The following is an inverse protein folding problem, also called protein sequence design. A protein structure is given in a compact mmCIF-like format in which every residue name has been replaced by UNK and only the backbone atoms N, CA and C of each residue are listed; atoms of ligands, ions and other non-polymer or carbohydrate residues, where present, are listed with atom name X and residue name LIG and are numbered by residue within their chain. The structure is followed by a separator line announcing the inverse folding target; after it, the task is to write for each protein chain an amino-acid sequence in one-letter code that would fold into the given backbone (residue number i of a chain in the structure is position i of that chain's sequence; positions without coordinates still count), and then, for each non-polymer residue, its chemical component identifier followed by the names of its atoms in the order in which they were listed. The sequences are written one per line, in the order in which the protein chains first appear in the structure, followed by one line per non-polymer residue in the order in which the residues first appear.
data_IF_186416814456
#
_entry.id   IF_186416814456
#
_cell.length_a   1.000
_cell.length_b   1.000
_cell.length_c   1.000
_cell.angle_alpha   90.00
_cell.angle_beta   90.00
_cell.angle_gamma   90.00
#
_symmetry.space_group_name_H-M   'P 1'
#
loop_
_entity.id
_entity.type
_entity.pdbx_description
1 polymer ?
#
# COMPACT_ATOMS: atom_id res chain seq x y z
N UNK A 1 2.78 2.87 14.70
CA UNK A 1 3.20 3.42 13.37
C UNK A 1 2.88 4.82 13.64
N UNK A 2 3.01 5.66 12.78
CA UNK A 2 2.32 6.67 12.06
C UNK A 2 2.13 6.80 10.68
N UNK A 3 0.82 7.20 10.67
CA UNK A 3 0.44 7.61 8.86
C UNK A 3 0.30 8.40 8.38
N UNK A 4 1.14 9.71 7.74
CA UNK A 4 -0.08 10.46 6.89
C UNK A 4 -0.92 10.47 6.46
N UNK A 5 -1.83 10.59 6.26
CA UNK A 5 -3.35 10.50 5.92
C UNK A 5 -3.08 11.28 4.18
N UNK A 6 -3.45 10.53 3.19
CA UNK A 6 -3.60 10.78 2.00
C UNK A 6 -4.63 11.32 1.57
N UNK A 7 -5.24 12.09 0.06
CA UNK A 7 -6.57 12.16 -0.46
C UNK A 7 -7.44 11.09 -0.78
N UNK A 8 -6.37 9.98 -1.11
CA UNK A 8 -7.03 8.88 -1.43
C UNK A 8 -7.67 8.17 -0.64
N UNK A 9 -6.67 8.68 1.05
CA UNK A 9 -7.40 7.91 2.27
C UNK A 9 -8.89 8.37 2.71
N UNK A 10 -9.05 9.57 2.40
CA UNK A 10 -10.17 10.32 2.81
C UNK A 10 -10.92 10.85 1.54
N UNK A 11 -11.18 10.36 0.47
CA UNK A 11 -11.88 10.86 -0.34
C UNK A 11 -12.68 9.68 -0.72
N UNK A 12 -13.01 9.27 -2.24
CA UNK A 12 -14.37 8.54 -2.63
C UNK A 12 -14.21 6.92 -2.64
N UNK A 13 -12.99 6.21 -2.09
CA UNK A 13 -12.25 5.62 -2.32
C UNK A 13 -12.59 4.68 -0.87
N UNK A 14 -12.87 5.43 0.20
CA UNK A 14 -12.92 5.15 1.56
C UNK A 14 -12.21 3.86 1.87
N UNK A 15 -11.18 4.14 1.71
CA UNK A 15 -10.02 2.50 1.96
C UNK A 15 -8.66 3.49 2.28
N UNK A 16 -8.28 3.22 3.69
CA UNK A 16 -6.83 3.58 4.07
C UNK A 16 -5.93 2.22 3.57
N UNK A 17 -4.46 2.59 2.69
CA UNK A 17 -3.38 2.07 2.37
C UNK A 17 -2.63 1.99 3.62
N UNK A 18 -2.24 1.04 3.85
CA UNK A 18 -1.26 0.29 5.12
C UNK A 18 -0.23 0.18 4.23
N UNK A 19 1.30 0.87 4.66
CA UNK A 19 2.69 0.74 4.15
C UNK A 19 3.16 -0.96 4.07
N UNK A 20 3.53 -1.57 3.31
CA UNK A 20 4.01 -3.10 3.61
C UNK A 20 5.12 -3.08 4.87
N UNK A 21 5.71 -2.17 4.62
CA UNK A 21 6.57 -2.45 6.23
C UNK A 21 6.32 -2.54 7.56
N UNK A 22 5.06 -1.47 7.51
CA UNK A 22 4.58 -1.66 8.80
C UNK A 22 3.40 -2.65 8.74
N UNK A 23 2.62 -3.01 7.47
CA UNK A 23 1.73 -4.00 7.60
C UNK A 23 2.46 -5.43 8.39
N UNK A 24 3.38 -5.96 8.19
CA UNK A 24 4.37 -7.33 7.70
C UNK A 24 4.83 -6.99 9.34
N UNK A 25 4.93 -5.99 10.08
CA UNK A 25 5.68 -5.92 11.09
C UNK A 25 4.48 -6.04 12.36
N UNK A 26 3.60 -5.23 12.02
CA UNK A 26 2.69 -4.70 13.22
C UNK A 26 1.06 -5.77 13.26
N UNK A 27 0.76 -6.09 12.16
CA UNK A 27 -0.21 -6.81 11.72
C UNK A 27 -0.24 -8.52 11.58
N UNK A 28 -0.86 -9.44 12.09
CA UNK A 28 -0.58 -10.88 11.57
C UNK A 28 -1.45 -10.43 10.27
N UNK A 29 -0.89 -11.71 9.46
CA UNK A 29 -1.61 -12.46 8.46
C UNK A 29 -1.87 -13.59 8.40
N UNK A 30 -2.82 -14.00 8.95
CA UNK A 30 -3.20 -15.86 8.87
C UNK A 30 -3.26 -15.86 7.77
N UNK A 31 -2.57 -17.00 7.10
CA UNK A 31 -2.45 -17.39 6.00
C UNK A 31 -3.32 -18.12 5.26
N UNK A 32 -4.99 -18.45 6.25
CA UNK A 32 -5.86 -18.38 6.21
C UNK A 32 -7.05 -17.80 6.02
N UNK A 33 -6.99 -16.64 5.96
CA UNK A 33 -7.43 -15.72 5.50
C UNK A 33 -8.22 -15.84 4.07
N UNK A 34 -8.62 -16.78 3.69
CA UNK A 34 -9.01 -16.95 2.22
C UNK A 34 -9.80 -15.11 1.91
N UNK A 35 -9.59 -14.68 0.95
CA UNK A 35 -10.37 -13.81 0.73
C UNK A 35 -11.27 -12.74 0.70
N UNK A 36 -11.57 -12.88 2.03
CA UNK A 36 -12.62 -12.07 3.03
C UNK A 36 -11.88 -11.04 3.84
N UNK A 37 -10.28 -11.39 4.28
CA UNK A 37 -9.69 -10.85 5.14
C UNK A 37 -10.26 -10.40 6.48
N UNK A 38 -8.98 -10.12 7.18
CA UNK A 38 -9.02 -10.34 8.98
C UNK A 38 -9.86 -8.92 9.52
N UNK A 39 -10.37 -9.09 10.43
CA UNK A 39 -11.16 -7.80 11.33
C UNK A 39 -10.50 -7.63 11.97
N UNK A 40 -10.06 -6.43 12.56
CA UNK A 40 -9.25 -5.73 13.55
C UNK A 40 -10.50 -5.21 14.68
N UNK A 41 -10.31 -5.24 15.80
CA UNK A 41 -10.68 -4.40 16.61
C UNK A 41 -10.00 -3.14 17.16
N UNK A 42 -9.75 -1.92 17.12
CA UNK A 42 -8.75 -1.24 17.23
C UNK A 42 -10.06 -0.07 18.49
N UNK A 43 -8.79 0.48 19.90
CA UNK A 43 -9.75 1.24 20.67
C UNK A 43 -8.76 2.74 20.55
N UNK A 44 -10.07 3.51 20.66
CA UNK A 44 -9.57 5.04 20.64
C UNK A 44 -9.24 5.37 22.11
N UNK A 45 -8.72 7.04 22.33
CA UNK A 45 -8.49 6.86 23.29
C UNK A 45 -9.41 7.68 24.56
N UNK A 46 -10.72 7.91 23.64
CA UNK A 46 -11.83 8.03 24.40
C UNK A 46 -12.22 6.58 24.96
N UNK A 47 -11.95 5.56 24.75
CA UNK A 47 -12.54 4.04 25.04
C UNK A 47 -13.41 3.50 23.78
N UNK A 48 -13.69 4.06 22.71
CA UNK A 48 -14.19 3.77 21.93
C UNK A 48 -13.59 2.68 20.97
N UNK A 49 -14.99 1.08 20.58
CA UNK A 49 -14.07 0.34 19.92
C UNK A 49 -14.55 0.84 17.94
N UNK A 50 -13.14 0.76 17.83
CA UNK A 50 -13.38 0.65 15.82
C UNK A 50 -13.04 -0.29 14.88
N UNK A 51 -14.17 -0.94 14.46
CA UNK A 51 -13.65 -2.49 14.05
C UNK A 51 -13.44 -1.64 12.42
N UNK A 52 -12.48 -2.49 11.72
CA UNK A 52 -11.74 -2.49 10.88
C UNK A 52 -11.41 -3.93 9.75
N UNK A 53 -12.06 -3.84 8.70
CA UNK A 53 -11.48 -5.05 7.98
C UNK A 53 -10.20 -4.83 7.16
N UNK A 54 -9.18 -5.24 7.55
CA UNK A 54 -7.96 -5.64 7.12
C UNK A 54 -7.32 -6.41 6.05
N UNK A 55 -7.11 -5.99 4.36
CA UNK A 55 -6.90 -7.36 3.50
C UNK A 55 -5.76 -6.95 3.12
N UNK A 56 -4.95 -7.69 2.36
CA UNK A 56 -4.00 -7.60 0.97
C UNK A 56 -4.80 -7.84 -0.07
N UNK A 57 -4.50 -7.02 -1.07
CA UNK A 57 -5.17 -7.03 -2.53
C UNK A 57 -3.82 -7.10 -3.34
N UNK A 58 -3.73 -8.90 -3.73
CA UNK A 58 -2.83 -8.72 -4.68
C UNK A 58 -2.57 -8.15 -6.19
N UNK A 59 -3.64 -7.76 -6.97
CA UNK A 59 -3.51 -6.86 -7.61
C UNK A 59 -2.58 -6.13 -7.41
N UNK A 60 -2.63 -5.07 -6.93
CA UNK A 60 -2.28 -3.89 -6.56
C UNK A 60 -0.94 -3.81 -5.21
N UNK A 61 -0.24 -5.14 -4.92
CA UNK A 61 0.30 -5.35 -3.84
C UNK A 61 0.57 -4.87 -2.73
N UNK A 62 -0.87 -4.37 -1.69
CA UNK A 62 -1.15 -3.58 -1.24
C UNK A 62 -2.12 -3.66 -0.23
N UNK A 63 -1.93 -3.33 1.24
CA UNK A 63 -2.30 -3.40 2.48
C UNK A 63 -3.38 -2.77 2.67
N UNK A 64 -4.92 -2.83 2.34
CA UNK A 64 -5.77 -2.08 2.80
C UNK A 64 -6.53 -2.69 4.20
N UNK A 65 -7.26 -1.24 4.90
CA UNK A 65 -8.26 -1.65 5.93
C UNK A 65 -9.54 -0.66 5.12
N UNK A 66 -10.21 -1.53 4.87
CA UNK A 66 -11.97 -1.04 4.13
C UNK A 66 -12.88 -1.49 5.81
N UNK A 67 -14.06 -0.84 5.25
CA UNK A 67 -15.35 -1.49 6.86
C UNK A 67 -14.95 -0.55 7.69
N UNK A 68 -15.88 0.23 7.89
CA UNK A 68 -15.54 1.39 9.27
C UNK A 68 -14.38 2.55 9.50
N UNK A 69 -13.80 2.39 8.35
CA UNK A 69 -12.84 3.75 7.56
C UNK A 69 -13.21 4.72 7.23
N UNK A 70 -14.26 4.86 6.66
CA UNK A 70 -15.51 5.88 6.05
C UNK A 70 -16.16 6.59 7.40
N UNK A 71 -16.11 5.72 8.49
CA UNK A 71 -16.94 6.46 9.83
C UNK A 71 -16.26 6.70 10.63
N UNK A 72 -14.72 6.08 10.70
CA UNK A 72 -13.96 6.95 11.51
C UNK A 72 -13.45 8.29 10.92
N UNK A 73 -13.55 8.10 9.86
CA UNK A 73 -12.65 9.68 9.22
C UNK A 73 -13.97 10.59 9.32
N UNK A 74 -15.39 10.19 8.94
CA UNK A 74 -16.30 11.06 9.32
C UNK A 74 -16.55 11.93 10.63
N UNK A 75 -16.36 10.75 11.74
CA UNK A 75 -16.63 11.23 13.01
C UNK A 75 -15.79 11.72 13.38
N UNK A 76 -14.50 11.53 13.19
CA UNK A 76 -12.92 12.14 13.54
C UNK A 76 -12.33 13.62 12.88
N UNK A 77 -13.31 13.90 12.06
CA UNK A 77 -13.24 15.36 10.71
C UNK A 77 -11.74 15.27 10.60
N UNK A 78 -11.29 14.03 9.92
CA UNK A 78 -10.04 13.21 9.60
C UNK A 78 -10.27 14.25 8.14
N UNK A 79 -9.17 14.89 8.08
CA UNK A 79 -8.58 15.70 6.41
C UNK A 79 -7.33 15.03 5.83
N UNK A 80 -6.98 15.67 4.70
CA UNK A 80 -5.68 14.77 4.26
C UNK A 80 -4.48 16.23 4.45
N UNK A 81 -3.45 15.50 5.26
CA UNK A 81 -2.15 16.16 5.78
C UNK A 81 -2.48 15.60 7.27
N UNK A 82 -3.68 15.45 7.90
CA UNK A 82 -3.04 14.93 9.06
C UNK A 82 -2.74 13.20 9.52
N UNK A 83 -2.41 13.02 10.76
CA UNK A 83 -1.81 11.27 11.03
C UNK A 83 -2.57 10.89 11.73
N UNK A 84 -2.71 9.48 11.26
CA UNK A 84 -3.12 8.76 12.01
C UNK A 84 -1.96 7.55 12.95
N UNK A 85 -2.20 7.50 14.00
CA UNK A 85 -1.35 6.31 14.65
C UNK A 85 -2.14 5.27 15.08
N UNK A 86 -1.52 4.04 14.47
CA UNK A 86 -1.71 2.71 14.94
C UNK A 86 -0.46 1.92 16.09
N UNK A 87 -1.30 1.43 16.74
CA UNK A 87 -0.33 0.92 18.59
C UNK A 87 -1.28 -0.19 18.86
N UNK A 88 0.06 -1.20 18.88
CA UNK A 88 -0.04 -2.39 19.22
C UNK A 88 -0.03 -2.60 20.63
N UNK A 89 -0.88 -3.56 21.69
CA UNK A 89 -0.46 -3.44 22.86
C UNK A 89 0.39 -4.53 22.98
N UNK A 90 1.82 -4.29 24.15
CA UNK A 90 3.05 -5.25 24.35
C UNK A 90 2.56 -5.87 25.91
N UNK A 91 2.78 -6.96 25.41
CA UNK A 91 2.94 -7.82 27.12
C UNK A 91 1.59 -8.84 26.51
N UNK A 92 1.79 -10.10 27.66
CA UNK A 92 0.55 -11.00 27.77
C UNK A 92 -1.10 -10.70 28.05
N UNK A 93 -1.26 -9.74 28.86
CA UNK A 93 -2.40 -8.86 29.13
C UNK A 93 -2.96 -8.10 27.56
N UNK A 94 -2.28 -7.60 27.23
CA UNK A 94 -2.68 -6.75 25.82
C UNK A 94 -2.47 -7.35 24.37
N UNK A 95 -2.22 -8.88 24.69
CA UNK A 95 -1.81 -9.48 23.12
C UNK A 95 -3.66 -9.48 22.44
N UNK A 96 -3.17 -8.73 21.30
CA UNK A 96 -4.33 -9.00 20.14
C UNK A 96 -5.19 -7.75 20.42
N UNK A 97 -4.73 -6.95 21.40
CA UNK A 97 -5.40 -5.22 21.41
C UNK A 97 -4.78 -4.92 20.46
N UNK A 98 -5.87 -3.77 19.41
CA UNK A 98 -4.87 -2.48 19.08
C UNK A 98 -5.84 -1.09 19.61
N UNK A 99 -4.95 -0.28 19.19
CA UNK A 99 -5.83 1.31 19.38
C UNK A 99 -5.54 1.81 18.29
N UNK A 100 -6.24 3.13 18.02
CA UNK A 100 -5.86 4.01 17.07
C UNK A 100 -6.16 5.30 17.56
N UNK A 101 -4.82 6.09 17.32
CA UNK A 101 -5.11 7.73 17.46
C UNK A 101 -5.17 8.46 16.28
N UNK A 102 -5.24 10.07 16.41
CA UNK A 102 -5.30 10.62 15.34
C UNK A 102 -4.64 12.36 15.76
N UNK A 103 -4.13 12.89 15.08
CA UNK A 103 -3.18 14.34 15.42
C UNK A 103 -3.42 14.94 14.14
N UNK A 104 -4.43 16.10 14.04
CA UNK A 104 -4.80 17.45 13.46
C UNK A 104 -3.09 17.98 12.79
N UNK A 105 -2.68 17.58 11.51
CA UNK A 105 -1.19 18.63 11.35
C UNK A 105 -1.42 20.15 11.28
N UNK A 106 -0.59 20.43 12.23
CA UNK A 106 -0.76 21.86 12.82
C UNK A 106 -0.27 22.80 11.68
N UNK A 107 -0.75 23.84 10.78
CA UNK A 107 -0.09 24.45 9.93
C UNK A 107 0.68 24.85 10.24
N UNK A 108 1.51 25.25 9.56
CA UNK A 108 2.69 26.62 9.75
C UNK A 108 2.43 27.14 10.74
N UNK A 109 2.28 27.52 11.67
CA UNK A 109 2.11 28.81 12.37
C UNK A 109 2.27 30.40 11.62
N UNK A 110 0.89 30.27 10.92
CA UNK A 110 0.51 32.03 10.44
C UNK A 110 0.97 32.68 11.06
N UNK A 111 2.26 32.93 11.57
CA UNK A 111 2.73 33.83 12.34
C UNK A 111 2.30 35.54 11.40
N UNK A 112 0.98 35.91 12.35
CA UNK A 112 0.35 36.95 11.74
C UNK A 112 1.51 38.34 12.37
N UNK A 113 1.80 38.96 11.24
CA UNK A 113 2.96 39.98 11.45
C UNK A 113 2.24 41.30 12.90
N UNK A 114 2.88 41.12 14.00
CA UNK A 114 2.09 41.63 14.85
C UNK A 114 1.51 43.15 14.26
N UNK A 115 0.69 43.77 14.57
CA UNK A 115 0.49 45.51 13.93
C UNK A 115 1.37 46.82 14.86
N UNK A 116 2.15 47.04 13.23
CA UNK A 116 3.36 47.51 14.17
C UNK A 116 2.50 48.83 14.86
N UNK A 117 2.85 48.63 16.26
CA UNK A 117 3.14 49.84 17.35
C UNK A 117 3.98 50.06 18.06
N UNK A 118 5.05 51.00 17.61
CA UNK A 118 5.74 51.89 18.33
C UNK A 118 6.19 51.45 19.52
N UNK A 119 7.19 51.68 19.98
CA UNK A 119 8.22 52.08 20.70
C UNK A 119 8.41 51.06 22.31
N UNK A 120 10.03 51.28 22.71
CA UNK A 120 10.06 50.95 23.82
C UNK A 120 11.04 49.98 24.32
N UNK A 121 12.16 50.14 24.50
CA UNK A 121 13.51 49.41 24.71
C UNK A 121 13.32 48.44 26.03
N UNK A 122 13.66 47.31 26.70
CA UNK A 122 13.91 47.33 28.45
C UNK A 122 14.95 45.65 28.30
N UNK A 123 15.68 45.81 28.36
CA UNK A 123 17.20 44.89 28.41
C UNK A 123 16.32 43.83 29.58
N UNK A 124 16.51 42.97 29.72
CA UNK A 124 16.51 42.12 30.68
C UNK A 124 16.54 40.56 30.11
N UNK A 125 17.63 39.74 31.27
CA UNK A 125 17.85 38.80 31.48
C UNK A 125 18.10 37.46 30.57
N UNK A 126 19.15 37.02 30.32
CA UNK A 126 19.59 35.97 29.60
C UNK A 126 18.93 34.40 30.21
N UNK A 127 18.43 33.58 29.66
CA UNK A 127 18.67 32.02 30.04
C UNK A 127 18.98 31.33 29.05
N UNK A 128 19.91 30.23 29.83
CA UNK A 128 20.79 30.00 28.75
C UNK A 128 19.89 28.72 28.17
N UNK A 129 19.99 28.07 26.99
CA UNK A 129 20.52 26.65 26.39
C UNK A 129 19.37 25.75 27.18
N UNK A 130 18.10 25.15 26.07
CA UNK A 130 17.65 23.81 25.92
C UNK A 130 17.99 23.97 24.40
N UNK A 131 19.19 22.96 24.58
CA UNK A 131 19.59 22.59 22.96
C UNK A 131 18.99 21.23 22.94
N UNK A 132 17.44 21.04 21.35
CA UNK A 132 17.14 20.52 21.61
C UNK A 132 18.20 18.81 20.48
N UNK A 133 18.42 18.05 21.43
CA UNK A 133 18.93 16.77 20.90
C UNK A 133 18.64 16.80 18.77
N UNK A 134 19.20 16.97 17.81
CA UNK A 134 18.66 16.99 16.61
C UNK A 134 19.11 15.46 16.57
N UNK A 135 17.44 14.99 16.20
CA UNK A 135 17.07 13.65 15.68
C UNK A 135 17.36 14.11 14.47
N UNK A 136 18.44 13.26 13.77
CA UNK A 136 18.77 13.37 12.45
C UNK A 136 17.84 12.79 11.68
N UNK A 137 16.70 12.79 11.48
CA UNK A 137 15.72 12.45 10.46
C UNK A 137 16.39 12.38 9.02
N UNK A 138 17.38 11.47 9.09
CA UNK A 138 18.17 11.23 7.53
C UNK A 138 16.88 10.47 7.41
N UNK A 139 15.91 10.97 6.44
CA UNK A 139 14.47 10.58 6.05
C UNK A 139 15.11 10.87 4.12
N UNK A 140 15.36 9.51 3.68
CA UNK A 140 15.74 9.31 2.53
C UNK A 140 15.02 10.21 1.20
N UNK A 141 15.80 11.12 0.67
CA UNK A 141 15.38 12.36 -0.09
C UNK A 141 14.57 12.18 -1.31
N UNK A 142 13.88 12.30 -1.70
CA UNK A 142 12.52 12.15 -2.25
C UNK A 142 13.47 11.33 -4.36
N UNK A 143 14.56 11.96 -4.08
CA UNK A 143 15.94 11.48 -5.18
C UNK A 143 16.11 9.99 -5.36
N UNK A 144 16.24 9.49 -4.14
CA UNK A 144 16.41 8.41 -3.49
C UNK A 144 14.79 6.78 -3.72
N UNK A 145 14.37 8.01 -3.53
CA UNK A 145 13.05 7.10 -3.46
C UNK A 145 12.58 6.94 -4.97
N UNK A 146 12.88 7.76 -5.93
CA UNK A 146 12.79 8.18 -7.31
C UNK A 146 13.39 7.03 -7.83
N UNK A 147 14.74 7.30 -7.26
CA UNK A 147 15.57 5.41 -7.68
C UNK A 147 15.63 4.43 -6.95
N UNK A 148 14.93 4.03 -6.57
CA UNK A 148 14.25 2.79 -5.66
C UNK A 148 13.17 2.73 -6.38
N UNK A 149 12.03 3.69 -6.90
CA UNK A 149 11.28 3.39 -8.21
C UNK A 149 11.15 3.19 -9.11
N UNK A 150 12.22 3.85 -9.89
CA UNK A 150 13.00 3.50 -11.45
C UNK A 150 13.63 1.96 -11.26
N UNK A 151 14.38 1.79 -10.42
CA UNK A 151 15.25 0.15 -10.36
C UNK A 151 14.21 -0.86 -10.20
N UNK A 152 12.74 -0.75 -9.17
CA UNK A 152 11.58 -1.70 -9.35
C UNK A 152 11.20 -1.54 -10.53
N UNK A 153 11.04 -0.82 -11.36
CA UNK A 153 10.59 -0.21 -12.50
C UNK A 153 10.67 -1.09 -13.56
N UNK A 154 12.94 -1.04 -13.92
CA UNK A 154 13.53 -2.06 -14.42
C UNK A 154 13.43 -3.05 -14.57
N UNK A 155 13.71 -3.76 -12.78
CA UNK A 155 13.85 -5.31 -12.78
C UNK A 155 12.54 -5.63 -12.87
N UNK A 156 11.70 -5.09 -12.59
CA UNK A 156 10.18 -5.21 -13.04
C UNK A 156 9.80 -5.66 -14.79
N UNK A 157 10.57 -4.93 -15.51
CA UNK A 157 10.42 -4.40 -17.14
C UNK A 157 10.96 -5.74 -17.38
N UNK A 158 12.67 -5.91 -17.08
CA UNK A 158 13.61 -6.88 -17.22
C UNK A 158 12.72 -8.39 -16.58
N UNK A 159 12.06 -8.68 -15.84
CA UNK A 159 11.80 -9.91 -15.44
C UNK A 159 10.24 -10.16 -16.20
N UNK A 160 9.76 -9.08 -16.89
CA UNK A 160 8.01 -9.11 -17.37
C UNK A 160 8.90 -9.81 -18.81
N UNK A 161 10.05 -9.23 -19.05
CA UNK A 161 10.93 -9.42 -20.73
C UNK A 161 11.14 -11.01 -20.77
N UNK A 162 11.68 -11.40 -19.44
CA UNK A 162 11.73 -12.69 -18.83
C UNK A 162 10.99 -13.59 -19.31
N UNK A 163 10.10 -13.17 -18.59
CA UNK A 163 8.91 -14.28 -18.38
C UNK A 163 8.28 -14.55 -19.85
N UNK A 164 7.86 -13.47 -20.50
CA UNK A 164 7.60 -13.37 -22.00
C UNK A 164 8.39 -14.16 -22.55
N UNK A 165 9.70 -13.80 -22.89
CA UNK A 165 10.68 -15.05 -23.43
C UNK A 165 10.50 -16.12 -23.45
N UNK A 166 10.77 -16.41 -21.78
CA UNK A 166 10.29 -17.85 -21.33
C UNK A 166 9.03 -18.34 -22.25
N UNK A 167 7.93 -17.65 -21.71
CA UNK A 167 6.44 -18.19 -22.20
C UNK A 167 6.69 -18.35 -23.80
N UNK A 168 7.46 -18.16 -24.34
CA UNK A 168 7.07 -17.91 -25.91
C UNK A 168 8.09 -18.91 -25.90
N UNK A 169 9.10 -19.27 -25.31
CA UNK A 169 9.84 -20.79 -25.49
C UNK A 169 9.22 -21.86 -25.41
N UNK A 170 8.70 -22.01 -24.11
CA UNK A 170 7.27 -23.35 -24.00
C UNK A 170 6.57 -23.46 -25.26
N UNK A 171 5.92 -22.05 -25.18
CA UNK A 171 4.47 -22.83 -25.63
C UNK A 171 4.76 -22.38 -27.42
N UNK A 172 5.87 -22.23 -28.22
CA UNK A 172 5.84 -21.63 -29.54
C UNK A 172 6.17 -23.21 -30.09
N UNK A 173 6.82 -23.69 -29.43
CA UNK A 173 7.35 -25.08 -30.31
C UNK A 173 5.26 -26.34 -29.84
N UNK A 174 4.96 -26.15 -28.99
CA UNK A 174 3.78 -26.77 -28.72
C UNK A 174 3.38 -25.94 -29.48
N UNK A 175 3.12 -24.87 -30.09
CA UNK A 175 1.85 -24.47 -30.98
C UNK A 175 2.16 -25.02 -32.33
N UNK A 176 3.50 -24.63 -32.92
CA UNK A 176 4.16 -25.57 -34.17
C UNK A 176 3.73 -26.94 -33.91
N UNK A 177 3.86 -27.59 -33.12
CA UNK A 177 3.28 -29.10 -32.88
C UNK A 177 1.59 -29.53 -33.48
N UNK A 178 0.77 -28.38 -32.59
CA UNK A 178 -0.21 -28.22 -32.84
C UNK A 178 -0.65 -27.90 -34.20
N UNK A 179 -0.12 -27.14 -34.73
CA UNK A 179 -0.44 -26.52 -35.91
C UNK A 179 -0.23 -27.82 -37.06
N UNK A 180 1.26 -28.42 -37.15
CA UNK A 180 1.92 -29.52 -37.60
C UNK A 180 1.07 -30.68 -37.54
N UNK A 181 0.38 -31.20 -36.33
CA UNK A 181 -0.60 -32.27 -36.37
C UNK A 181 -2.01 -31.75 -36.84
N UNK A 182 -2.80 -30.64 -36.98
CA UNK A 182 -3.37 -30.02 -37.71
C UNK A 182 -3.54 -30.05 -39.05
N UNK A 183 -2.38 -29.99 -39.92
CA UNK A 183 -2.00 -30.33 -41.40
C UNK A 183 -1.81 -31.44 -41.10
N UNK A 184 -1.01 -32.63 -40.82
CA UNK A 184 -1.18 -33.95 -40.74
C UNK A 184 -2.34 -34.84 -40.75
N UNK A 185 -3.66 -34.35 -39.92
CA UNK A 185 -4.85 -34.84 -40.23
C UNK A 185 -5.71 -34.40 -41.15
N UNK A 186 -5.45 -33.05 -41.53
CA UNK A 186 -5.96 -32.28 -43.09
C UNK A 186 -5.70 -33.33 -44.20
N UNK A 187 -4.05 -33.56 -44.32
CA UNK A 187 -3.44 -34.62 -45.55
C UNK A 187 -4.41 -36.04 -45.30
N UNK A 188 -4.29 -36.79 -44.09
CA UNK A 188 -4.30 -38.17 -44.13
C UNK A 188 -5.88 -38.44 -44.33
N UNK A 189 -7.02 -37.24 -43.89
CA UNK A 189 -8.45 -37.12 -44.25
C UNK A 189 -8.52 -37.49 -45.96
N UNK A 190 -7.60 -36.09 -46.47
CA UNK A 190 -7.65 -36.01 -48.08
C UNK A 190 -7.46 -37.27 -48.77
N UNK A 191 -6.55 -38.05 -48.69
CA UNK A 191 -5.68 -39.38 -48.85
C UNK A 191 -6.66 -40.87 -48.90
N UNK A 192 -7.21 -40.78 -47.74
CA UNK A 192 -8.24 -41.64 -47.13
C UNK A 192 -9.49 -41.55 -48.10
N UNK A 193 -10.15 -40.32 -48.27
CA UNK A 193 -11.19 -40.08 -49.54
C UNK A 193 -10.89 -40.26 -50.70
N UNK A 194 -9.52 -39.93 -51.14
CA UNK A 194 -9.01 -40.25 -52.49
C UNK A 194 -8.97 -41.68 -53.21
N UNK A 195 -8.38 -42.38 -51.81
CA UNK A 195 -8.04 -44.09 -52.05
C UNK A 195 -9.66 -44.54 -52.22
N UNK A 196 -10.87 -44.36 -51.67
CA UNK A 196 -11.89 -44.52 -51.31
C UNK A 196 -12.61 -44.58 -53.12
N UNK A 197 -12.83 -43.26 -53.58
CA UNK A 197 -13.13 -43.15 -54.66
C UNK A 197 -12.19 -43.62 -55.93
N UNK A 198 -11.60 -44.46 -55.42
CA UNK A 198 -10.75 -45.02 -56.69
C UNK A 198 -11.26 -46.32 -56.89
N UNK A 199 -12.00 -46.77 -56.07
CA UNK A 199 -12.54 -48.36 -55.62
C UNK A 199 -13.85 -48.45 -55.96
N UNK A 200 -14.55 -47.28 -56.63
CA UNK A 200 -15.79 -47.98 -57.43
C UNK A 200 -15.44 -47.39 -59.16
#
# INVERSE_FOLDING_TARGET
FDKVVTPSDTGKLNRLVIPKQHAEKYFPLDASSNDNGLLLDFEDSAGKPWRFRYSYWNSSQSYVMTKGWSRFVKETRLEAGDIVSFKRGVGEAARGRFFIDWRRRRGPDVVLPPPHHRGFNLLSVGSDGFACPDVNLEGDSVEEILDKVRLLLLTWFSLSLLYIKTLLFYLLPILILMIRCRALTSKKTVVLISRNLTLC
#
